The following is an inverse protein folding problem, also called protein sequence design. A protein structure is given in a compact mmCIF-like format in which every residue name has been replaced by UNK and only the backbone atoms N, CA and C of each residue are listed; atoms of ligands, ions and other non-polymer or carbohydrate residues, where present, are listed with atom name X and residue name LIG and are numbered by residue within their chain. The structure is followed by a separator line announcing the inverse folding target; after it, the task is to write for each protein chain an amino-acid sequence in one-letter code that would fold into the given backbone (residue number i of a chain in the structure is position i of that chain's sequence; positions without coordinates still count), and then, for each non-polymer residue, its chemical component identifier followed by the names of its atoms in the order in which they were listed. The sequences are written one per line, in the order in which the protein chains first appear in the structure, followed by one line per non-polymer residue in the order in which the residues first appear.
data_IF_989455444229
#
_entry.id   IF_989455444229
#
_cell.length_a   1.000
_cell.length_b   1.000
_cell.length_c   1.000
_cell.angle_alpha   90.00
_cell.angle_beta   90.00
_cell.angle_gamma   90.00
#
_symmetry.space_group_name_H-M   'P 1'
#
loop_
_entity.id
_entity.type
_entity.pdbx_description
1 polymer ?
#
# COMPACT_ATOMS: atom_id res chain seq x y z
N UNK A 1 19.79 12.25 5.38
CA UNK A 1 18.87 11.32 5.91
C UNK A 1 17.68 11.86 5.30
N UNK A 2 17.11 10.76 5.13
CA UNK A 2 15.61 11.22 4.54
C UNK A 2 14.71 11.20 5.64
N UNK A 3 13.63 12.46 5.76
CA UNK A 3 12.94 12.34 6.96
C UNK A 3 11.61 11.42 6.58
N UNK A 4 11.14 11.33 7.97
CA UNK A 4 9.55 9.84 7.78
C UNK A 4 8.75 10.65 7.02
N UNK A 5 8.71 12.05 6.44
CA UNK A 5 7.40 11.82 5.47
C UNK A 5 8.51 11.17 3.82
N UNK A 6 9.02 11.90 3.47
CA UNK A 6 10.03 11.47 2.66
C UNK A 6 9.75 9.73 2.48
N UNK A 7 10.10 9.16 3.46
CA UNK A 7 10.04 8.00 3.58
C UNK A 7 8.26 7.15 3.35
N UNK A 8 7.57 8.14 3.65
CA UNK A 8 5.80 7.99 3.83
C UNK A 8 5.85 7.99 2.07
N UNK A 9 6.06 8.64 1.39
CA UNK A 9 5.97 9.31 0.27
C UNK A 9 6.21 7.63 -0.64
N UNK A 10 7.69 7.59 -0.36
CA UNK A 10 8.39 6.21 -1.22
C UNK A 10 7.65 5.35 -1.11
N UNK A 11 7.06 4.79 0.22
CA UNK A 11 6.44 3.75 0.89
C UNK A 11 5.42 3.87 0.23
N UNK A 12 4.48 5.03 0.35
CA UNK A 12 2.86 4.55 -0.45
C UNK A 12 2.96 5.21 -1.87
N UNK A 13 3.74 5.45 -2.20
CA UNK A 13 3.82 5.68 -3.97
C UNK A 13 3.88 4.32 -4.29
N UNK A 14 5.25 3.34 -3.95
CA UNK A 14 5.67 2.17 -4.05
C UNK A 14 4.62 0.71 -3.84
N UNK A 15 3.25 1.03 -3.02
CA UNK A 15 2.37 0.42 -3.03
C UNK A 15 1.03 0.27 -3.66
N UNK A 16 0.85 1.91 -4.96
CA UNK A 16 0.15 1.72 -5.24
C UNK A 16 0.72 1.77 -6.52
N UNK A 17 2.28 1.63 -7.18
CA UNK A 17 2.88 0.85 -8.24
C UNK A 17 2.41 -0.34 -8.02
N UNK A 18 2.78 -1.32 -7.26
CA UNK A 18 2.37 -2.54 -6.80
C UNK A 18 1.11 -2.97 -6.44
N UNK A 19 0.21 -2.61 -6.28
CA UNK A 19 -1.22 -2.28 -6.36
C UNK A 19 -1.49 -2.31 -7.94
N UNK A 20 -1.09 -1.66 -8.95
CA UNK A 20 -1.19 -1.21 -10.30
C UNK A 20 -1.11 -2.24 -10.68
N UNK A 21 0.28 -3.09 -10.72
CA UNK A 21 1.10 -3.86 -11.03
C UNK A 21 0.13 -5.58 -10.73
N UNK A 22 -0.27 -5.58 -9.56
CA UNK A 22 -0.83 -6.61 -9.32
C UNK A 22 -2.73 -6.87 -9.69
N UNK A 23 -3.19 -5.49 -10.39
CA UNK A 23 -4.38 -5.50 -10.88
C UNK A 23 -4.24 -6.60 -12.34
N UNK A 24 -3.42 -5.77 -13.09
CA UNK A 24 -3.22 -6.76 -14.93
C UNK A 24 -3.06 -8.29 -14.57
N UNK A 25 -2.74 -8.59 -13.19
CA UNK A 25 -2.21 -10.20 -13.10
C UNK A 25 -3.49 -10.72 -12.51
N UNK A 26 -4.32 -9.78 -12.59
CA UNK A 26 -5.48 -10.44 -11.35
C UNK A 26 -6.81 -11.42 -12.00
N UNK A 27 -6.80 -11.84 -13.15
CA UNK A 27 -7.30 -12.63 -13.75
C UNK A 27 -6.83 -13.87 -14.10
N UNK A 28 -5.29 -14.30 -13.61
CA UNK A 28 -5.07 -15.21 -13.19
C UNK A 28 -5.27 -15.92 -12.05
N UNK A 29 -5.74 -15.44 -10.93
CA UNK A 29 -6.15 -16.24 -10.14
C UNK A 29 -7.19 -16.66 -9.36
N UNK A 30 -7.64 -17.12 -8.44
CA UNK A 30 -8.58 -17.77 -7.49
C UNK A 30 -9.07 -16.81 -6.84
N UNK A 31 -10.60 -16.73 -6.91
CA UNK A 31 -11.70 -15.90 -6.04
C UNK A 31 -10.93 -15.04 -4.70
N UNK A 32 -10.68 -16.02 -3.96
CA UNK A 32 -9.96 -15.67 -2.75
C UNK A 32 -8.90 -14.28 -2.53
N UNK A 33 -8.21 -14.93 -3.56
CA UNK A 33 -6.58 -14.03 -3.59
C UNK A 33 -7.22 -12.32 -4.35
N UNK A 34 -8.34 -12.63 -5.28
CA UNK A 34 -8.92 -11.26 -6.27
C UNK A 34 -9.65 -10.25 -4.85
N UNK A 35 -10.32 -11.24 -3.95
CA UNK A 35 -11.31 -10.37 -2.63
C UNK A 35 -10.41 -9.62 -2.15
N UNK A 36 -8.63 -10.44 -1.55
CA UNK A 36 -7.86 -9.64 -0.89
C UNK A 36 -6.94 -8.51 -1.25
N UNK A 37 -6.73 -8.69 -2.58
CA UNK A 37 -6.85 -7.82 -3.43
C UNK A 37 -7.34 -6.46 -3.23
N UNK A 38 -9.29 -6.93 -3.86
CA UNK A 38 -10.46 -5.72 -3.59
C UNK A 38 -10.17 -4.89 -2.53
N UNK A 39 -9.77 -5.51 -1.09
CA UNK A 39 -9.83 -5.24 0.39
C UNK A 39 -8.46 -4.24 0.88
N UNK A 40 -7.46 -4.62 0.08
CA UNK A 40 -6.32 -4.08 0.37
C UNK A 40 -6.26 -2.80 -0.79
N UNK A 41 -6.57 -2.92 -1.98
CA UNK A 41 -6.42 -1.64 -2.82
C UNK A 41 -7.75 -0.50 -1.54
N UNK A 42 -9.14 -0.66 -1.70
CA UNK A 42 -9.40 0.29 -0.77
C UNK A 42 -9.23 0.89 0.10
N UNK A 43 -8.32 -0.43 0.99
CA UNK A 43 -7.44 0.42 2.25
C UNK A 43 -6.33 1.28 1.74
N UNK A 44 -5.65 0.99 0.82
CA UNK A 44 -5.02 1.71 -0.19
C UNK A 44 -4.95 3.16 -0.21
N UNK A 45 -6.73 3.19 -1.18
CA UNK A 45 -7.43 4.35 -1.28
C UNK A 45 -7.72 4.91 -0.32
N UNK A 46 -7.76 4.71 1.19
CA UNK A 46 -7.94 5.51 2.26
C UNK A 46 -6.88 5.94 3.18
N UNK A 47 -5.75 4.88 2.72
CA UNK A 47 -4.21 5.72 3.20
C UNK A 47 -3.88 6.21 2.71
N UNK A 48 -4.01 6.82 1.18
CA UNK A 48 -4.01 7.82 0.29
C UNK A 48 -4.96 9.21 0.87
N UNK A 49 -5.89 9.11 0.89
CA UNK A 49 -6.51 10.38 1.25
C UNK A 49 -6.07 11.27 2.36
N UNK A 50 -5.51 9.84 3.65
CA UNK A 50 -5.07 10.81 4.78
C UNK A 50 -3.44 11.13 4.97
N UNK A 51 -2.54 10.46 3.49
CA UNK A 51 -2.05 11.08 3.51
C UNK A 51 -1.25 11.92 2.63
N UNK A 52 -2.08 12.34 1.58
CA UNK A 52 -2.47 13.39 1.14
C UNK A 52 -2.31 14.91 1.66
N UNK A 53 -2.66 14.62 2.75
CA UNK A 53 -2.66 16.18 3.79
C UNK A 53 -1.97 16.56 4.32
N UNK A 54 -1.17 15.00 4.52
CA UNK A 54 0.07 15.33 5.59
C UNK A 54 0.91 15.52 4.90
N UNK A 55 1.16 14.81 3.64
CA UNK A 55 2.24 15.13 2.30
C UNK A 55 2.72 16.65 2.44
N UNK A 56 1.56 17.36 2.03
CA UNK A 56 1.60 19.10 1.49
C UNK A 56 1.87 19.87 3.29
N UNK A 57 1.42 19.19 4.20
CA UNK A 57 1.84 20.13 5.03
C UNK A 57 3.36 19.97 5.67
N UNK A 58 3.85 21.08 5.83
CA UNK A 58 5.04 21.19 6.31
C UNK A 58 4.28 21.45 8.33
N UNK A 59 3.90 20.41 8.65
CA UNK A 59 4.05 20.61 10.49
C UNK A 59 4.74 19.79 11.38
N UNK A 60 5.49 20.78 12.46
CA UNK A 60 6.40 19.87 13.01
C UNK A 60 5.99 18.83 14.17
N UNK A 61 4.42 18.91 14.03
CA UNK A 61 3.34 17.62 15.17
C UNK A 61 2.98 16.53 14.63
N UNK A 62 3.16 16.61 13.06
CA UNK A 62 3.07 15.33 12.34
C UNK A 62 3.45 14.18 12.66
N UNK A 63 4.39 14.41 13.85
CA UNK A 63 4.65 12.60 13.80
C UNK A 63 4.18 11.42 14.07
N UNK A 64 3.29 11.54 14.98
CA UNK A 64 2.51 10.47 15.52
C UNK A 64 1.28 10.21 13.96
N UNK A 65 1.20 11.07 13.27
CA UNK A 65 0.46 10.86 12.43
C UNK A 65 1.02 10.13 10.90
N UNK A 66 2.06 10.40 10.64
CA UNK A 66 3.20 10.24 10.12
C UNK A 66 3.52 8.62 10.23
N UNK A 67 3.80 8.23 11.96
CA UNK A 67 4.12 7.04 12.10
C UNK A 67 3.00 6.31 12.14
N UNK A 68 2.07 6.67 12.31
CA UNK A 68 0.36 5.46 12.07
C UNK A 68 0.41 5.50 10.63
N UNK A 69 0.48 6.69 9.64
CA UNK A 69 0.64 5.92 8.22
C UNK A 69 1.35 5.03 7.70
N UNK A 70 2.92 4.91 8.71
CA UNK A 70 3.96 4.31 8.20
C UNK A 70 3.29 2.70 8.51
N UNK A 71 2.94 2.59 9.51
CA UNK A 71 2.85 0.93 10.32
C UNK A 71 1.40 0.59 8.80
N UNK A 72 0.30 1.73 8.51
CA UNK A 72 -0.78 1.23 8.06
C UNK A 72 0.26 0.68 6.51
N UNK A 73 0.87 1.77 5.64
CA UNK A 73 1.43 1.14 4.85
C UNK A 73 2.21 0.39 4.82
N UNK A 74 2.97 0.03 5.62
CA UNK A 74 3.96 -1.51 6.11
C UNK A 74 2.69 -2.36 6.30
N UNK A 75 2.01 -2.48 6.90
CA UNK A 75 0.90 -3.68 7.32
C UNK A 75 0.36 -4.13 5.32
N UNK A 76 -0.38 -3.00 4.30
CA UNK A 76 -0.72 -2.88 3.73
C UNK A 76 0.36 -3.40 2.44
N UNK A 77 1.70 -3.73 2.26
CA UNK A 77 2.55 -3.58 1.42
C UNK A 77 3.06 -5.17 2.06
N UNK A 78 2.72 -5.69 2.91
CA UNK A 78 2.82 -7.19 3.95
C UNK A 78 1.48 -8.22 2.69
N UNK A 79 0.71 -7.35 2.72
CA UNK A 79 -0.23 -7.87 2.41
C UNK A 79 -0.70 -8.13 0.90
N UNK A 80 -0.32 -6.77 -0.35
CA UNK A 80 0.29 -6.88 -1.28
C UNK A 80 1.02 -7.99 -1.41
N UNK A 81 1.96 -8.03 -1.09
CA UNK A 81 3.22 -9.20 -1.11
C UNK A 81 2.42 -10.79 -1.08
N UNK A 82 1.43 -10.93 0.19
CA UNK A 82 1.03 -12.19 -0.32
C UNK A 82 0.54 -12.18 -1.29
N UNK A 83 -0.36 -11.56 -1.95
CA UNK A 83 -1.13 -11.43 -3.09
C UNK A 83 0.12 -11.94 -4.25
N UNK A 84 1.43 -11.10 -4.13
CA UNK A 84 2.01 -11.72 -5.00
C UNK A 84 2.43 -12.97 -5.10
N UNK A 85 2.74 -13.89 -4.02
CA UNK A 85 3.14 -15.23 -3.88
C UNK A 85 1.54 -15.68 -4.19
N UNK A 86 0.60 -15.43 -3.91
CA UNK A 86 -0.45 -16.37 -4.21
C UNK A 86 -0.71 -16.37 -6.32
N UNK A 87 -0.38 -15.24 -6.63
CA UNK A 87 -0.27 -15.07 -8.45
C UNK A 87 0.64 -16.21 -8.62
N UNK A 88 2.08 -16.20 -8.02
CA UNK A 88 2.96 -17.15 -8.50
C UNK A 88 2.30 -18.80 -8.43
N UNK A 89 2.40 -19.01 -7.81
CA UNK A 89 1.42 -20.56 -6.54
C UNK A 89 0.76 -20.76 -8.23
N UNK A 90 -0.58 -19.98 -8.46
CA UNK A 90 -1.12 -20.39 -9.38
C UNK A 90 -1.06 -20.61 -10.92
N UNK A 91 0.42 -19.37 -11.02
CA UNK A 91 0.91 -20.13 -12.37
C UNK A 91 1.86 -22.09 -12.21
N UNK A 92 2.45 -22.45 -11.18
CA UNK A 92 2.89 -23.52 -10.97
C UNK A 92 1.98 -24.85 -11.08
#
# INVERSE_FOLDING_TARGET
MATEQEKLDDLVTGLKQQRDHLRVRMHLVEMEAKQEYNRLSEQLDKLNSQYEPVRDAATESAGEVVAALMLAAEEMGNGLQRVVTKIQESKS
#
